data_IF_892372219071
#
_entry.id   IF_892372219071
#
_cell.length_a   1.000
_cell.length_b   1.000
_cell.length_c   1.000
_cell.angle_alpha   90.00
_cell.angle_beta   90.00
_cell.angle_gamma   90.00
#
_symmetry.space_group_name_H-M   'P 1'
#
loop_
_entity.id
_entity.type
_entity.pdbx_description
1 polymer ?
#
# COMPACT_ATOMS: atom_id res chain seq x y z
N UNK A 1 -25.58 -23.22 16.67
CA UNK A 1 -26.46 -22.27 16.19
C UNK A 1 -26.86 -23.01 14.83
N UNK A 2 -27.92 -22.81 14.52
CA UNK A 2 -29.56 -23.34 14.06
C UNK A 2 -29.58 -22.98 12.84
N UNK A 3 -28.77 -22.24 12.18
CA UNK A 3 -28.05 -22.63 10.45
C UNK A 3 -27.65 -23.48 9.83
N UNK A 4 -26.36 -24.12 10.66
CA UNK A 4 -25.40 -25.01 10.59
C UNK A 4 -24.19 -23.74 9.02
N UNK A 5 -23.57 -24.76 8.39
CA UNK A 5 -22.65 -23.95 7.53
C UNK A 5 -23.43 -23.32 6.27
N UNK A 6 -23.15 -21.75 6.28
CA UNK A 6 -23.95 -21.37 5.23
C UNK A 6 -22.84 -20.76 3.80
N UNK A 7 -23.00 -21.41 2.52
CA UNK A 7 -21.66 -20.23 1.85
C UNK A 7 -21.87 -19.47 1.26
N UNK A 8 -21.03 -18.29 1.57
CA UNK A 8 -21.13 -17.20 1.54
C UNK A 8 -20.06 -17.09 -0.14
N UNK A 9 -19.50 -17.85 -0.54
CA UNK A 9 -18.32 -17.58 -2.07
C UNK A 9 -19.48 -17.15 -3.17
N UNK A 10 -18.72 -16.39 -3.37
CA UNK A 10 -19.33 -15.63 -4.48
C UNK A 10 -20.70 -14.40 -4.49
N UNK A 11 -20.72 -14.19 -2.88
CA UNK A 11 -21.69 -13.44 -2.93
C UNK A 11 -21.22 -12.07 -2.52
N UNK A 12 -22.02 -10.80 -2.71
CA UNK A 12 -21.75 -10.07 -2.05
C UNK A 12 -22.35 -10.10 -0.49
N UNK A 13 -21.42 -8.72 0.66
CA UNK A 13 -21.94 -8.80 1.65
C UNK A 13 -23.56 -8.38 1.82
N UNK A 14 -23.89 -7.61 0.72
CA UNK A 14 -25.47 -7.40 1.13
C UNK A 14 -26.28 -8.47 0.43
N UNK A 15 -26.10 -9.16 0.00
CA UNK A 15 -26.75 -10.41 -0.66
C UNK A 15 -26.55 -11.29 0.41
N UNK A 16 -25.46 -11.48 1.07
CA UNK A 16 -24.95 -12.47 2.21
C UNK A 16 -26.23 -11.92 3.71
N UNK A 17 -25.88 -10.32 3.59
CA UNK A 17 -27.26 -9.90 4.87
C UNK A 17 -28.32 -10.36 4.47
N UNK A 18 -28.99 -9.81 3.30
CA UNK A 18 -30.57 -9.83 3.20
C UNK A 18 -30.96 -11.75 3.09
N UNK A 19 -29.62 -12.72 2.86
CA UNK A 19 -29.96 -14.21 2.75
C UNK A 19 -30.36 -14.71 4.20
N UNK A 20 -29.40 -14.06 4.96
CA UNK A 20 -29.28 -14.10 6.52
C UNK A 20 -30.30 -13.88 6.87
N UNK A 21 -30.52 -12.68 6.71
CA UNK A 21 -32.19 -11.85 7.50
C UNK A 21 -33.60 -12.85 7.23
N UNK A 22 -33.62 -13.13 5.67
CA UNK A 22 -34.68 -14.10 5.43
C UNK A 22 -34.38 -15.29 6.29
N UNK A 23 -33.64 -15.82 6.68
CA UNK A 23 -33.36 -17.32 7.00
C UNK A 23 -33.61 -17.37 8.78
N UNK A 24 -33.35 -16.19 9.37
CA UNK A 24 -33.66 -15.63 10.82
C UNK A 24 -34.86 -15.03 11.31
N UNK A 25 -35.73 -14.92 10.07
CA UNK A 25 -36.95 -14.50 9.78
C UNK A 25 -37.92 -15.60 11.10
N UNK A 26 -37.49 -17.05 10.49
CA UNK A 26 -38.26 -18.57 10.78
C UNK A 26 -38.00 -18.03 12.79
N UNK A 27 -37.01 -17.66 13.16
CA UNK A 27 -37.03 -17.85 15.12
C UNK A 27 -37.20 -16.48 15.20
N UNK A 28 -37.03 -15.46 14.81
CA UNK A 28 -36.58 -13.76 15.33
C UNK A 28 -37.71 -12.90 14.51
N UNK A 29 -38.35 -11.83 15.09
CA UNK A 29 -39.59 -11.35 14.46
C UNK A 29 -38.35 -9.87 14.29
N UNK A 30 -38.06 -9.34 13.05
CA UNK A 30 -38.01 -8.14 12.81
C UNK A 30 -36.00 -8.41 12.47
N UNK A 31 -35.26 -9.18 12.42
CA UNK A 31 -33.96 -9.76 12.62
C UNK A 31 -33.04 -8.27 11.30
N UNK A 32 -32.14 -7.92 12.36
CA UNK A 32 -31.02 -7.08 11.96
C UNK A 32 -30.02 -7.82 12.11
N UNK A 33 -29.15 -7.99 11.01
CA UNK A 33 -28.15 -8.62 10.65
C UNK A 33 -26.98 -7.37 9.83
N UNK A 34 -25.93 -7.62 10.56
CA UNK A 34 -24.55 -6.95 9.86
C UNK A 34 -23.64 -7.82 9.69
N UNK A 35 -23.15 -8.05 8.30
CA UNK A 35 -22.20 -9.01 8.34
C UNK A 35 -20.90 -8.31 7.33
N UNK A 36 -19.70 -7.97 8.30
CA UNK A 36 -18.34 -7.78 8.06
C UNK A 36 -17.25 -8.80 7.22
N UNK A 37 -16.38 -8.55 6.56
CA UNK A 37 -15.28 -9.08 6.37
C UNK A 37 -14.24 -8.74 7.05
N UNK A 38 -13.82 -9.97 7.81
CA UNK A 38 -12.32 -9.54 8.31
C UNK A 38 -11.41 -10.00 7.25
N UNK A 39 -10.42 -9.52 8.04
CA UNK A 39 -8.97 -9.61 7.27
C UNK A 39 -8.88 -8.88 6.32
N UNK A 40 -9.17 -7.94 5.97
CA UNK A 40 -9.09 -6.87 4.39
C UNK A 40 -7.48 -6.42 4.40
N UNK A 41 -6.51 -7.02 3.86
CA UNK A 41 -5.72 -7.11 4.00
C UNK A 41 -5.28 -6.57 2.71
N UNK A 42 -4.47 -5.54 2.58
CA UNK A 42 -3.29 -4.57 1.35
C UNK A 42 -1.90 -4.77 1.88
N UNK A 43 -0.97 -5.17 0.40
CA UNK A 43 0.57 -5.53 0.99
C UNK A 43 0.90 -3.77 0.07
N UNK A 44 1.42 -3.15 1.00
CA UNK A 44 2.24 -2.23 0.00
C UNK A 44 3.69 -2.18 0.27
N UNK A 45 4.46 -2.01 -0.84
CA UNK A 45 5.96 -2.44 -0.80
C UNK A 45 6.86 -1.24 -1.25
N UNK A 46 8.58 -1.04 -1.50
CA UNK A 46 8.96 -0.25 -2.02
C UNK A 46 10.10 0.84 -1.72
N UNK A 47 9.81 1.85 -1.96
CA UNK A 47 10.12 3.42 -1.27
C UNK A 47 9.15 3.83 -0.21
N UNK A 48 8.98 3.27 1.07
CA UNK A 48 8.17 3.55 2.08
C UNK A 48 8.68 3.30 3.53
N UNK A 49 8.61 4.00 4.18
CA UNK A 49 9.12 3.87 5.86
C UNK A 49 8.97 2.80 6.30
N UNK A 50 7.80 1.95 6.15
CA UNK A 50 7.32 0.88 6.37
C UNK A 50 6.36 0.12 5.66
N UNK A 51 7.97 -0.92 4.52
CA UNK A 51 6.68 -1.58 3.93
C UNK A 51 5.97 -2.90 4.04
N UNK A 52 5.03 -3.26 4.27
CA UNK A 52 4.41 -4.60 4.27
C UNK A 52 3.36 -4.67 4.28
N UNK A 53 2.43 -5.89 5.10
CA UNK A 53 0.55 -5.87 4.70
C UNK A 53 0.21 -4.89 5.89
N UNK A 54 -1.19 -4.35 5.50
CA UNK A 54 -2.38 -3.67 6.06
C UNK A 54 -3.51 -4.44 6.46
N UNK A 55 -3.94 -4.10 7.70
CA UNK A 55 -5.00 -4.70 7.83
C UNK A 55 -5.77 -3.53 7.43
N UNK A 56 -7.13 -3.37 6.81
CA UNK A 56 -8.09 -2.13 6.16
C UNK A 56 -9.19 -2.44 6.78
N UNK A 57 -9.90 -1.63 7.70
CA UNK A 57 -11.02 -1.34 8.22
C UNK A 57 -12.37 -0.98 7.06
N UNK A 58 -11.84 0.34 6.37
CA UNK A 58 -12.92 0.88 5.67
C UNK A 58 -12.97 0.16 4.31
N UNK A 59 -14.26 0.14 3.45
CA UNK A 59 -14.62 -0.31 2.14
C UNK A 59 -13.43 0.30 1.10
N UNK A 60 -13.43 1.60 1.19
CA UNK A 60 -12.97 2.49 0.69
C UNK A 60 -11.59 3.35 1.10
N UNK A 61 -10.48 2.13 0.77
CA UNK A 61 -9.15 2.52 1.14
C UNK A 61 -8.49 3.20 -0.41
N UNK A 62 -7.86 4.37 -0.06
CA UNK A 62 -7.30 4.58 -1.13
C UNK A 62 -5.85 4.26 -1.17
N UNK A 63 -4.87 4.93 -2.75
CA UNK A 63 -3.13 4.42 -2.17
C UNK A 63 -2.89 5.01 -0.84
N UNK A 64 -3.36 6.71 -1.35
CA UNK A 64 -3.17 7.43 0.09
C UNK A 64 -3.30 7.09 1.50
N UNK A 65 -4.51 6.41 1.29
CA UNK A 65 -4.69 6.06 2.70
C UNK A 65 -3.99 5.01 3.35
N UNK A 66 -3.18 4.11 2.14
CA UNK A 66 -2.80 2.65 2.72
C UNK A 66 -1.15 3.20 2.95
N UNK A 67 -0.44 4.55 1.99
CA UNK A 67 0.66 4.69 2.20
C UNK A 67 1.27 5.54 3.12
N UNK A 68 -0.21 5.92 4.01
CA UNK A 68 -0.18 7.01 5.46
C UNK A 68 -0.22 5.82 6.43
N UNK A 69 -1.01 4.85 6.29
CA UNK A 69 -0.63 3.36 7.18
C UNK A 69 0.84 3.07 7.07
N UNK A 70 1.58 3.02 6.23
CA UNK A 70 2.90 3.03 5.87
C UNK A 70 3.85 3.87 6.61
N UNK A 71 3.36 4.95 7.23
CA UNK A 71 4.32 6.07 7.32
C UNK A 71 4.63 7.00 6.71
N UNK A 72 3.87 7.06 5.21
CA UNK A 72 4.91 7.81 4.34
C UNK A 72 5.53 7.33 3.39
N UNK A 73 5.92 7.79 2.41
CA UNK A 73 6.92 7.61 1.81
C UNK A 73 8.68 8.16 1.50
N UNK A 74 9.43 6.95 1.42
CA UNK A 74 10.84 7.80 1.24
C UNK A 74 11.61 8.56 0.40
N UNK A 75 12.61 9.35 0.28
CA UNK A 75 13.06 10.57 -0.06
C UNK A 75 13.19 10.16 -1.79
N UNK A 76 13.75 8.81 -2.11
CA UNK A 76 13.61 8.01 -3.02
C UNK A 76 12.95 7.51 -4.07
N UNK A 77 11.15 7.84 -3.38
CA UNK A 77 10.20 7.55 -3.55
C UNK A 77 9.62 8.08 -5.07
N UNK A 78 9.89 7.17 -6.23
CA UNK A 78 9.31 7.70 -7.49
C UNK A 78 7.49 7.36 -7.63
N UNK A 79 6.89 8.75 -6.97
CA UNK A 79 5.48 8.86 -7.19
C UNK A 79 4.35 9.27 -8.52
N UNK A 80 5.55 8.57 -9.40
CA UNK A 80 4.70 9.00 -10.90
C UNK A 80 4.71 7.85 -11.54
N UNK A 81 5.28 6.63 -10.71
CA UNK A 81 4.92 5.24 -11.09
C UNK A 81 4.95 4.82 -10.57
N UNK A 82 3.57 4.58 -9.82
CA UNK A 82 3.28 4.17 -8.22
C UNK A 82 2.28 2.64 -9.17
N UNK A 83 2.69 1.38 -8.89
CA UNK A 83 2.00 0.44 -9.44
C UNK A 83 1.26 -0.18 -8.49
N UNK A 84 -0.17 -0.25 -9.20
CA UNK A 84 -1.31 -0.70 -8.10
C UNK A 84 -1.44 -2.33 -8.81
N UNK A 85 -1.45 -3.83 -8.44
CA UNK A 85 -1.50 -5.15 -8.75
C UNK A 85 -2.09 -5.87 -7.91
N UNK A 86 -3.81 -6.18 -8.96
CA UNK A 86 -4.67 -6.29 -8.88
C UNK A 86 -5.03 -8.42 -9.28
N UNK A 87 -5.39 -9.31 -8.79
CA UNK A 87 -5.88 -10.35 -9.21
C UNK A 87 -7.56 -10.54 -9.66
N UNK A 88 -8.05 -10.88 -10.68
CA UNK A 88 -8.67 -11.14 -10.78
C UNK A 88 -8.91 -12.27 -11.39
N UNK A 89 -9.66 -13.35 -10.55
CA UNK A 89 -9.65 -14.93 -11.14
C UNK A 89 -7.97 -15.46 -11.14
N UNK A 90 -8.37 -15.38 -11.98
CA UNK A 90 -6.58 -16.28 -12.80
C UNK A 90 -6.30 -15.13 -13.73
N UNK A 91 -6.16 -13.86 -14.33
CA UNK A 91 -5.71 -12.53 -14.33
C UNK A 91 -5.44 -11.72 -13.68
N UNK A 92 -4.06 -11.08 -14.36
CA UNK A 92 -3.54 -10.23 -13.20
C UNK A 92 -3.37 -8.80 -13.95
N UNK A 93 -4.23 -7.53 -13.62
CA UNK A 93 -4.20 -6.35 -13.58
C UNK A 93 -3.32 -5.55 -13.05
N UNK A 94 -2.11 -4.71 -14.01
CA UNK A 94 -1.51 -3.32 -13.26
C UNK A 94 -2.26 -2.10 -13.99
N UNK A 95 -2.03 -1.19 -12.72
CA UNK A 95 -2.12 -0.06 -13.25
C UNK A 95 -1.43 1.01 -12.83
N UNK A 96 -0.68 1.82 -13.71
CA UNK A 96 0.20 2.77 -13.20
C UNK A 96 -0.08 4.22 -12.52
N UNK A 97 -0.29 4.87 -11.63
CA UNK A 97 -0.27 5.68 -11.11
C UNK A 97 0.77 6.68 -10.74
N UNK A 98 0.29 8.17 -10.84
CA UNK A 98 1.13 9.40 -10.75
C UNK A 98 0.37 10.24 -9.92
N UNK A 99 1.25 10.24 -8.84
CA UNK A 99 0.48 10.66 -7.47
C UNK A 99 1.03 12.26 -7.62
N UNK A 100 2.20 12.57 -8.52
CA UNK A 100 2.18 14.25 -8.50
C UNK A 100 1.74 15.33 -9.30
N UNK A 101 0.77 14.41 -10.22
CA UNK A 101 0.09 15.49 -11.06
C UNK A 101 -1.32 16.44 -10.56
N UNK A 102 -0.48 17.45 -9.65
CA UNK A 102 -1.11 18.42 -9.39
C UNK A 102 -2.64 18.72 -8.68
N UNK A 103 -3.23 19.42 -9.26
CA UNK A 103 -4.68 19.69 -8.45
C UNK A 103 -5.65 17.74 -9.00
N UNK A 104 -5.42 17.03 -10.08
CA UNK A 104 -6.07 15.94 -10.39
C UNK A 104 -5.05 14.89 -9.60
N UNK A 105 -4.69 14.97 -8.92
CA UNK A 105 -3.81 13.46 -8.38
C UNK A 105 -5.14 13.29 -7.37
N UNK A 106 -5.96 13.60 -6.67
CA UNK A 106 -7.73 13.03 -6.07
C UNK A 106 -8.12 11.90 -7.42
N UNK A 107 -8.17 12.53 -8.24
CA UNK A 107 -8.82 11.68 -9.26
C UNK A 107 -7.93 10.35 -9.56
N UNK A 108 -6.85 10.49 -9.82
CA UNK A 108 -6.01 9.43 -9.83
C UNK A 108 -5.01 8.81 -8.39
N UNK A 109 -6.01 9.04 -7.14
CA UNK A 109 -6.26 8.46 -5.89
C UNK A 109 -7.20 7.23 -6.04
N UNK A 110 -6.55 6.01 -6.68
CA UNK A 110 -7.51 4.72 -7.05
C UNK A 110 -7.55 4.50 -5.53
N UNK A 111 -8.90 4.02 -5.43
CA UNK A 111 -9.18 2.67 -4.79
C UNK A 111 -9.09 1.47 -4.72
N UNK A 112 -8.27 1.05 -3.24
CA UNK A 112 -7.95 -0.72 -3.30
C UNK A 112 -8.82 -1.00 -3.19
N UNK A 113 -9.02 -2.31 -3.51
CA UNK A 113 -9.64 -3.72 -3.02
C UNK A 113 -8.67 -4.42 -2.45
N UNK A 114 -9.18 -5.39 -1.58
CA UNK A 114 -8.17 -6.06 -0.45
C UNK A 114 -7.75 -7.54 -1.17
N UNK A 115 -6.59 -7.73 -1.26
CA UNK A 115 -5.75 -8.57 -1.80
C UNK A 115 -4.48 -7.69 -3.03
N UNK A 116 -4.86 -6.46 -2.78
CA UNK A 116 -4.08 -5.41 -3.82
C UNK A 116 -2.70 -5.45 -3.00
N UNK A 117 -1.46 -5.34 -4.07
CA UNK A 117 -0.65 -4.85 -4.01
C UNK A 117 -0.14 -3.77 -4.51
N UNK A 118 0.24 -2.94 -4.10
CA UNK A 118 0.79 -1.59 -4.28
C UNK A 118 2.38 -1.26 -3.95
N UNK A 119 3.15 -0.92 -5.09
CA UNK A 119 4.58 -0.87 -5.01
C UNK A 119 4.67 0.46 -5.35
N UNK A 120 5.69 1.21 -4.30
CA UNK A 120 6.12 2.23 -4.88
C UNK A 120 7.46 2.19 -5.01
N UNK A 121 8.50 2.35 -6.68
CA UNK A 121 9.37 1.98 -6.97
C UNK A 121 10.25 3.22 -6.59
N UNK A 122 11.62 3.00 -6.45
CA UNK A 122 12.90 3.83 -6.54
C UNK A 122 12.82 5.18 -7.72
N UNK A 123 13.43 6.17 -7.29
CA UNK A 123 13.73 6.94 -8.40
C UNK A 123 15.08 6.13 -9.00
N UNK A 124 15.28 6.75 -10.41
CA UNK A 124 16.52 5.93 -11.28
C UNK A 124 17.98 6.53 -10.50
N UNK A 125 18.41 7.54 -9.93
CA UNK A 125 19.59 8.07 -9.35
C UNK A 125 19.47 7.44 -8.04
N UNK A 126 19.08 6.74 -7.27
CA UNK A 126 19.13 6.36 -5.71
C UNK A 126 20.49 5.58 -6.11
N UNK A 127 21.16 4.77 -6.91
CA UNK A 127 22.26 3.85 -6.49
C UNK A 127 23.67 5.24 -7.18
N UNK A 128 23.14 6.16 -7.75
CA UNK A 128 23.92 6.66 -8.19
C UNK A 128 24.72 7.55 -7.16
N UNK A 129 23.27 8.40 -5.66
CA UNK A 129 23.21 9.35 -4.94
C UNK A 129 24.02 8.73 -3.95
N UNK A 130 23.32 7.39 -3.30
CA UNK A 130 24.60 6.41 -2.04
C UNK A 130 25.81 6.26 -2.72
N UNK A 131 26.50 6.13 -4.23
CA UNK A 131 27.80 6.21 -4.16
C UNK A 131 28.70 7.85 -3.94
N UNK A 132 28.18 8.61 -4.08
CA UNK A 132 28.43 10.44 -3.71
C UNK A 132 28.70 10.28 -2.57
N UNK A 133 27.65 9.95 -1.89
CA UNK A 133 27.80 9.94 -0.49
C UNK A 133 28.87 9.44 0.33
N UNK A 134 29.16 7.96 0.24
CA UNK A 134 30.08 7.41 0.42
C UNK A 134 31.66 8.12 0.19
N UNK A 135 31.90 8.41 -0.98
CA UNK A 135 33.05 8.63 -2.10
C UNK A 135 33.67 10.14 -1.11
N UNK A 136 32.59 11.39 -1.04
CA UNK A 136 32.75 12.41 -0.42
C UNK A 136 33.39 12.54 1.46
N UNK A 137 33.03 11.57 1.83
CA UNK A 137 33.79 11.60 3.23
C UNK A 137 34.99 11.71 3.41
N UNK A 138 35.21 10.20 2.55
CA UNK A 138 36.36 9.67 1.89
C UNK A 138 37.62 10.74 1.41
N UNK A 139 37.17 11.18 0.21
CA UNK A 139 38.03 12.32 -0.31
C UNK A 139 38.03 13.70 0.54
N UNK A 140 37.70 13.95 1.77
CA UNK A 140 37.27 15.06 2.43
C UNK A 140 38.88 14.75 3.25
N UNK A 141 38.83 13.31 3.90
CA UNK A 141 40.00 12.83 4.88
C UNK A 141 41.15 12.89 4.50
N UNK A 142 41.06 12.49 3.14
CA UNK A 142 42.89 12.27 2.06
C UNK A 142 43.23 13.93 2.25
N UNK A 143 42.43 14.56 2.01
CA UNK A 143 42.98 16.51 1.38
C UNK A 143 43.00 17.23 2.92
N UNK A 144 42.51 16.49 3.69
CA UNK A 144 43.02 17.30 5.06
C UNK A 144 44.12 17.14 5.82
N UNK A 145 44.61 15.49 5.60
CA UNK A 145 45.83 14.89 5.73
C UNK A 145 47.07 14.73 4.97
N UNK A 146 46.70 15.35 3.54
CA UNK A 146 47.93 16.50 2.54
C UNK A 146 48.36 17.55 3.25
N UNK A 147 47.16 18.67 3.40
CA UNK A 147 47.03 19.49 4.20
C UNK A 147 48.28 19.84 5.48
N UNK A 148 47.70 18.73 6.50
CA UNK A 148 48.78 18.33 7.65
C UNK A 148 50.17 17.92 7.65
N UNK A 149 50.50 17.11 6.80
CA UNK A 149 51.54 16.83 6.09
C UNK A 149 52.81 17.59 5.31
N UNK A 150 52.04 18.91 4.36
CA UNK A 150 52.74 19.66 3.92
C UNK A 150 52.97 21.19 4.53
N UNK A 151 52.44 21.13 5.97
CA UNK A 151 52.73 22.11 6.88
C UNK A 151 53.64 21.86 7.79
N UNK A 152 54.09 20.50 7.90
CA UNK A 152 55.32 20.04 8.58
C UNK A 152 56.70 20.01 7.88
N UNK A 153 56.48 20.01 6.80
CA UNK A 153 58.05 20.25 5.77
C UNK A 153 58.39 21.75 5.40
#
# INVERSE_FOLDING_TARGET
PRLGNYRVEGKSVIEVEDSLTMAFRKWIVNPVIEVKVLNKEITILGELRNPGKYVVEKDNNTILDVMALAGGYEFYANLRSVKVIRQEGASVKMVNVDLTAGSDYLKRNILLHPGDLVVVPSKKNKSFDKRISTIIPLASSTTAAAILIGTFL
#
